data_IF_381525437964
#
_entry.id   IF_381525437964
#
_cell.length_a   1.000
_cell.length_b   1.000
_cell.length_c   1.000
_cell.angle_alpha   90.00
_cell.angle_beta   90.00
_cell.angle_gamma   90.00
#
_symmetry.space_group_name_H-M   'P 1'
#
loop_
_entity.id
_entity.type
_entity.pdbx_description
1 polymer ?
#
# COMPACT_ATOMS: atom_id res chain seq x y z
N UNK A 1 -17.46 -4.22 -6.56
CA UNK A 1 -17.21 -3.93 -8.21
C UNK A 1 -18.25 -3.50 -9.25
N UNK A 2 -19.33 -3.06 -9.62
CA UNK A 2 -19.65 -2.68 -10.86
C UNK A 2 -19.54 -0.68 -11.03
N UNK A 3 -19.12 -0.32 -9.78
CA UNK A 3 -18.99 1.04 -9.67
C UNK A 3 -17.79 1.09 -10.76
N UNK A 4 -16.45 0.80 -10.11
CA UNK A 4 -15.34 0.58 -11.27
C UNK A 4 -15.21 0.29 -12.63
N UNK A 5 -16.16 -0.35 -12.95
CA UNK A 5 -16.83 -0.82 -14.53
C UNK A 5 -16.87 0.13 -15.19
N UNK A 6 -17.69 1.54 -14.11
CA UNK A 6 -19.34 2.49 -15.20
C UNK A 6 -17.60 3.47 -14.90
N UNK A 7 -16.62 4.00 -14.30
CA UNK A 7 -15.75 4.60 -14.42
C UNK A 7 -14.80 4.13 -15.77
N UNK A 8 -14.72 3.06 -15.77
CA UNK A 8 -13.44 2.26 -17.06
C UNK A 8 -13.85 1.80 -17.88
N UNK A 9 -15.55 2.47 -18.01
CA UNK A 9 -16.14 2.12 -19.51
C UNK A 9 -15.33 2.88 -21.05
N UNK A 10 -14.48 3.36 -20.94
CA UNK A 10 -13.54 4.28 -22.08
C UNK A 10 -11.97 3.16 -22.98
N UNK A 11 -12.50 2.97 -23.72
CA UNK A 11 -10.92 2.50 -24.38
C UNK A 11 -9.79 3.13 -24.20
N UNK A 12 -9.89 3.81 -23.23
CA UNK A 12 -8.56 4.55 -23.38
C UNK A 12 -7.81 4.36 -22.37
N UNK A 13 -6.34 4.20 -22.32
CA UNK A 13 -5.46 4.21 -21.46
C UNK A 13 -4.91 5.34 -20.50
N UNK A 14 -6.07 6.15 -20.28
CA UNK A 14 -6.28 7.21 -19.25
C UNK A 14 -5.73 6.53 -17.44
N UNK A 15 -4.96 7.02 -17.41
CA UNK A 15 -4.73 7.33 -15.44
C UNK A 15 -5.87 7.80 -15.18
N UNK A 16 -6.33 7.50 -13.84
CA UNK A 16 -7.63 7.73 -12.78
C UNK A 16 -6.73 7.71 -11.39
N UNK A 17 -7.26 8.49 -10.24
CA UNK A 17 -7.35 8.29 -9.03
C UNK A 17 -8.99 7.84 -8.62
N UNK A 18 -9.24 7.21 -7.93
CA UNK A 18 -10.27 6.80 -6.87
C UNK A 18 -10.24 7.31 -5.75
N UNK A 19 -10.43 8.42 -5.00
CA UNK A 19 -10.70 8.27 -3.63
C UNK A 19 -12.12 7.20 -2.76
N UNK A 20 -11.69 6.60 -1.74
CA UNK A 20 -12.84 5.57 -1.29
C UNK A 20 -13.10 6.80 0.10
N UNK A 21 -14.65 6.38 0.29
CA UNK A 21 -14.65 6.91 1.40
C UNK A 21 -13.61 6.90 2.75
N UNK A 22 -14.26 7.35 4.00
CA UNK A 22 -13.51 7.55 5.08
C UNK A 22 -13.92 6.46 5.12
N UNK A 23 -13.08 5.32 6.06
CA UNK A 23 -12.84 4.21 6.64
C UNK A 23 -12.76 2.93 6.19
N UNK A 24 -12.71 2.53 4.47
CA UNK A 24 -12.74 1.97 3.69
C UNK A 24 -11.62 0.77 3.90
N UNK A 25 -11.93 -0.61 3.95
CA UNK A 25 -10.87 -1.29 5.03
C UNK A 25 -9.25 -2.12 4.75
N UNK A 26 -9.67 -1.50 3.07
CA UNK A 26 -8.23 -1.71 2.29
C UNK A 26 -7.37 -0.98 1.86
N UNK A 27 -7.68 0.45 1.20
CA UNK A 27 -6.76 1.86 0.88
C UNK A 27 -7.67 2.49 0.76
N UNK A 28 -7.36 3.77 0.62
CA UNK A 28 -7.69 5.08 0.94
C UNK A 28 -7.82 5.45 -0.29
N UNK A 29 -6.68 5.86 -0.84
CA UNK A 29 -6.87 5.75 -2.66
C UNK A 29 -6.20 4.89 -3.79
N UNK A 30 -6.56 4.20 -5.06
CA UNK A 30 -6.46 3.99 -5.49
C UNK A 30 -6.53 4.40 -7.08
N UNK A 31 -5.00 4.31 -7.46
CA UNK A 31 -4.75 4.35 -8.97
C UNK A 31 -4.58 3.98 -9.86
N UNK A 32 -4.30 4.07 -11.06
CA UNK A 32 -4.05 3.29 -12.18
C UNK A 32 -2.92 4.28 -12.95
N UNK A 33 -1.87 3.45 -13.98
CA UNK A 33 -1.33 4.00 -14.61
C UNK A 33 -1.11 2.74 -15.39
N UNK A 34 -1.41 2.81 -16.99
CA UNK A 34 -0.93 1.69 -17.27
C UNK A 34 -0.96 0.26 -17.23
N UNK A 35 -0.22 -0.81 -17.03
CA UNK A 35 -1.11 -1.79 -16.46
C UNK A 35 -0.58 -1.99 -14.75
N UNK A 36 -0.47 -1.00 -13.93
CA UNK A 36 0.28 -0.53 -13.16
C UNK A 36 -1.20 0.06 -12.09
N UNK A 37 -1.16 -0.93 -11.12
CA UNK A 37 -2.37 -0.71 -9.79
C UNK A 37 -1.99 0.09 -8.83
N UNK A 38 -1.88 0.83 -8.20
CA UNK A 38 -1.39 1.89 -6.93
C UNK A 38 -2.41 1.46 -6.10
N UNK A 39 -2.25 1.03 -4.78
CA UNK A 39 -2.87 1.35 -3.24
C UNK A 39 -2.65 1.97 -2.60
N UNK A 40 -2.77 3.26 -2.29
CA UNK A 40 -2.40 4.10 -1.42
C UNK A 40 -3.28 4.13 0.04
N UNK A 41 -2.57 3.59 0.90
CA UNK A 41 -3.02 3.94 2.48
C UNK A 41 -2.22 5.38 2.67
N UNK A 42 -3.43 6.32 3.57
CA UNK A 42 -3.28 7.34 3.46
C UNK A 42 -3.39 8.13 5.47
N UNK A 43 -2.38 7.49 5.84
CA UNK A 43 -2.01 7.60 7.19
C UNK A 43 -2.25 9.25 7.34
N UNK A 44 -3.42 10.32 7.72
CA UNK A 44 -3.49 11.44 7.88
C UNK A 44 -2.74 12.21 8.94
N UNK A 45 -1.52 13.10 8.81
CA UNK A 45 -1.00 13.75 10.22
C UNK A 45 -1.35 14.03 11.43
N UNK A 46 -0.49 12.90 12.11
CA UNK A 46 -0.51 12.83 13.87
C UNK A 46 0.87 12.22 14.12
N UNK A 47 1.82 13.09 14.68
CA UNK A 47 3.17 13.02 15.42
C UNK A 47 3.63 11.87 16.33
N UNK A 48 3.38 10.61 15.76
CA UNK A 48 4.04 9.48 16.22
C UNK A 48 3.37 8.21 14.86
N UNK A 49 3.85 8.05 13.92
CA UNK A 49 3.62 6.61 13.01
C UNK A 49 3.87 5.59 13.82
N UNK A 50 3.08 5.21 14.61
CA UNK A 50 2.90 3.23 15.22
C UNK A 50 2.17 2.96 13.19
N UNK A 51 2.76 3.09 12.27
CA UNK A 51 2.55 2.30 11.08
C UNK A 51 2.56 0.77 11.50
N UNK A 52 1.67 0.05 11.70
CA UNK A 52 1.84 -1.73 11.42
C UNK A 52 1.90 -1.87 10.39
N UNK A 53 3.41 -1.46 9.64
CA UNK A 53 3.20 -1.80 8.05
C UNK A 53 2.59 -3.36 7.86
N UNK A 54 3.25 -4.16 8.58
CA UNK A 54 2.68 -5.53 8.05
C UNK A 54 1.29 -5.79 8.07
N UNK A 55 -0.04 -5.44 8.83
CA UNK A 55 -1.39 -5.23 9.02
C UNK A 55 -1.69 -4.45 7.82
N UNK A 56 -1.06 -3.40 7.57
CA UNK A 56 -1.78 -2.48 6.22
C UNK A 56 -1.42 -3.33 4.68
N UNK A 57 -0.10 -3.69 4.96
CA UNK A 57 0.10 -4.66 3.61
C UNK A 57 -1.10 -5.25 3.90
N UNK A 58 -1.33 -6.49 4.65
CA UNK A 58 -2.37 -7.52 4.80
C UNK A 58 -3.18 -7.01 4.22
N UNK A 59 -4.11 -6.14 4.76
CA UNK A 59 -5.58 -5.10 4.31
C UNK A 59 -5.16 -5.16 2.97
N UNK A 60 -4.13 -4.74 1.98
CA UNK A 60 -4.18 -4.15 0.88
C UNK A 60 -4.05 -5.86 0.18
N UNK A 61 -3.63 -7.26 1.03
CA UNK A 61 -3.38 -7.98 0.05
C UNK A 61 -2.13 -8.72 -0.08
N UNK A 62 -1.44 -7.63 0.21
CA UNK A 62 -0.14 -8.16 -0.15
C UNK A 62 1.03 -9.06 1.23
N UNK A 63 1.18 -10.00 0.33
CA UNK A 63 1.92 -10.98 1.42
C UNK A 63 3.57 -10.58 1.97
N UNK A 64 3.89 -10.49 2.83
CA UNK A 64 4.89 -9.75 2.96
C UNK A 64 5.87 -10.96 4.47
N UNK A 65 7.31 -10.59 4.38
CA UNK A 65 8.06 -10.91 4.96
C UNK A 65 8.25 -9.72 6.03
N UNK A 66 8.85 -9.64 7.24
CA UNK A 66 9.42 -8.75 8.03
C UNK A 66 11.23 -9.57 7.83
N UNK A 67 12.08 -8.60 7.60
CA UNK A 67 13.83 -9.06 7.25
C UNK A 67 14.27 -9.04 8.76
N UNK A 68 14.22 -8.00 9.77
CA UNK A 68 14.68 -7.91 10.70
C UNK A 68 13.47 -9.09 11.81
N UNK A 69 14.49 -9.85 12.88
CA UNK A 69 13.56 -10.68 13.87
C UNK A 69 12.39 -9.42 14.34
N UNK A 70 11.79 -10.12 14.65
CA UNK A 70 10.12 -9.73 15.26
C UNK A 70 10.76 -9.51 16.46
N UNK A 71 9.98 -8.22 17.41
CA UNK A 71 10.36 -8.02 18.97
C UNK A 71 9.25 -8.72 19.24
N UNK A 72 9.27 -9.98 19.45
CA UNK A 72 8.59 -11.18 20.65
C UNK A 72 7.44 -11.66 19.84
N UNK A 73 6.97 -12.88 19.82
CA UNK A 73 6.17 -14.04 19.67
C UNK A 73 4.67 -12.89 19.17
N UNK A 74 4.25 -12.68 17.91
CA UNK A 74 3.00 -12.51 17.94
C UNK A 74 1.69 -13.40 18.60
N UNK A 75 0.97 -12.77 19.03
CA UNK A 75 -0.04 -13.19 19.93
C UNK A 75 -0.74 -14.57 18.67
N UNK A 76 -1.37 -15.51 19.07
CA UNK A 76 -2.10 -16.42 18.29
C UNK A 76 -3.65 -15.50 17.58
N UNK A 77 -3.97 -14.86 17.99
CA UNK A 77 -5.15 -13.68 17.70
C UNK A 77 -4.75 -12.50 16.63
N UNK A 78 -3.46 -12.07 16.63
CA UNK A 78 -2.61 -11.19 15.87
C UNK A 78 -2.78 -12.35 14.45
N UNK A 79 -1.96 -13.25 14.63
CA UNK A 79 -1.70 -14.34 13.45
C UNK A 79 -3.25 -14.34 12.65
N UNK A 80 -3.95 -14.58 13.32
CA UNK A 80 -5.43 -14.53 12.91
C UNK A 80 -5.93 -13.77 12.11
N UNK A 81 -6.09 -12.97 12.68
CA UNK A 81 -6.71 -11.09 12.34
C UNK A 81 -5.98 -10.96 10.90
N UNK A 82 -4.09 -10.94 11.19
CA UNK A 82 -3.37 -10.86 9.67
C UNK A 82 -3.77 -12.21 8.72
N UNK A 83 -3.76 -12.89 8.56
CA UNK A 83 -4.18 -14.19 7.77
C UNK A 83 -5.50 -13.87 7.36
N UNK A 84 -6.43 -13.44 8.20
CA UNK A 84 -8.14 -12.80 7.56
C UNK A 84 -8.20 -11.51 6.89
N UNK A 85 -7.00 -10.92 6.89
CA UNK A 85 -6.83 -9.42 6.66
C UNK A 85 -6.27 -9.96 5.01
N UNK A 86 -4.81 -10.74 4.93
CA UNK A 86 -4.74 -10.88 3.64
C UNK A 86 -5.47 -11.63 2.91
N UNK A 87 -6.65 -12.60 3.04
CA UNK A 87 -7.32 -13.41 1.99
C UNK A 87 -8.11 -12.38 1.88
N UNK A 88 -8.55 -11.46 2.46
CA UNK A 88 -9.95 -11.00 2.21
C UNK A 88 -9.27 -9.43 1.48
N UNK A 89 -8.17 -8.45 1.77
CA UNK A 89 -7.02 -7.97 0.81
C UNK A 89 -6.81 -8.50 -0.30
N UNK A 90 -6.56 -9.90 -0.94
CA UNK A 90 -5.87 -10.63 -1.69
C UNK A 90 -6.91 -10.77 -2.48
N UNK A 91 -8.33 -10.97 -2.38
CA UNK A 91 -9.45 -11.04 -2.79
C UNK A 91 -9.87 -10.01 -3.33
N UNK A 92 -9.70 -8.69 -3.11
CA UNK A 92 -10.11 -7.31 -3.36
C UNK A 92 -9.00 -6.60 -4.56
N UNK A 93 -7.89 -7.27 -4.08
CA UNK A 93 -6.80 -6.58 -5.02
C UNK A 93 -6.84 -7.44 -6.49
N UNK A 94 -6.67 -8.68 -6.50
CA UNK A 94 -6.87 -9.34 -7.58
C UNK A 94 -8.17 -9.27 -8.29
N UNK A 95 -8.96 -8.75 -7.59
CA UNK A 95 -10.33 -8.55 -8.37
C UNK A 95 -9.95 -7.18 -8.80
N UNK A 96 -9.54 -6.36 -8.89
CA UNK A 96 -9.11 -5.16 -8.47
C UNK A 96 -8.55 -5.20 -10.44
N UNK A 97 -7.73 -5.92 -10.76
CA UNK A 97 -6.44 -6.08 -11.28
C UNK A 97 -6.95 -6.64 -12.20
N UNK A 98 -7.65 -7.71 -11.94
CA UNK A 98 -8.40 -8.00 -13.63
C UNK A 98 -9.25 -7.31 -14.41
N UNK A 99 -10.09 -6.77 -13.35
CA UNK A 99 -11.19 -5.74 -13.62
C UNK A 99 -10.51 -4.33 -14.30
N UNK A 100 -9.25 -4.19 -13.99
CA UNK A 100 -8.11 -2.87 -14.60
C UNK A 100 -7.30 -3.23 -15.80
N UNK A 101 -7.28 -4.80 -15.92
CA UNK A 101 -6.14 -5.41 -16.63
C UNK A 101 -4.44 -4.93 -16.09
N UNK A 102 -4.72 -4.75 -14.89
CA UNK A 102 -3.05 -4.65 -14.54
C UNK A 102 -2.31 -5.89 -13.90
N UNK A 103 -0.99 -5.69 -13.94
CA UNK A 103 -0.59 -7.15 -14.09
C UNK A 103 0.63 -6.55 -12.32
N UNK A 104 0.48 -5.61 -11.84
CA UNK A 104 1.41 -5.19 -11.18
C UNK A 104 0.90 -4.04 -9.83
N UNK A 105 0.57 -4.66 -8.97
CA UNK A 105 0.54 -4.14 -7.58
C UNK A 105 1.10 -3.02 -6.86
N UNK A 106 1.29 -2.30 -6.90
CA UNK A 106 2.21 -1.46 -5.70
C UNK A 106 1.74 -0.86 -4.25
N UNK A 107 2.04 -1.05 -3.37
CA UNK A 107 1.46 -0.52 -2.00
C UNK A 107 2.69 1.12 -1.90
N UNK A 108 1.46 1.51 -1.59
CA UNK A 108 2.10 2.82 -1.07
C UNK A 108 1.70 3.33 -0.22
N UNK A 109 2.54 3.70 1.14
CA UNK A 109 2.38 4.76 2.35
C UNK A 109 2.56 5.75 1.82
N UNK A 110 1.34 6.47 2.50
CA UNK A 110 1.05 8.08 1.99
C UNK A 110 1.20 8.48 3.11
N UNK A 111 2.18 9.41 4.44
CA UNK A 111 1.87 9.96 5.66
C UNK A 111 2.44 11.70 5.38
N UNK A 112 2.53 12.62 6.23
CA UNK A 112 3.07 14.03 6.29
C UNK A 112 4.77 13.71 6.72
N UNK A 113 5.46 14.65 5.72
CA UNK A 113 6.64 14.93 5.98
C UNK A 113 6.73 14.76 7.86
N UNK A 114 7.63 14.42 7.88
CA UNK A 114 8.33 14.33 9.58
C UNK A 114 9.04 15.61 9.35
N UNK A 115 9.46 16.29 10.33
CA UNK A 115 10.23 17.61 11.11
C UNK A 115 11.60 16.95 11.65
N UNK A 116 11.76 15.76 11.25
CA UNK A 116 13.65 15.63 11.86
C UNK A 116 14.11 14.43 10.72
N UNK A 117 14.86 14.60 10.19
CA UNK A 117 15.62 13.50 10.04
C UNK A 117 16.00 11.63 9.95
N UNK A 118 15.58 12.00 11.68
CA UNK A 118 16.21 10.42 12.44
C UNK A 118 14.55 9.92 11.88
N UNK A 119 13.23 11.03 12.47
CA UNK A 119 12.24 10.00 11.96
C UNK A 119 11.80 9.71 10.63
N UNK A 120 12.64 10.51 9.62
CA UNK A 120 11.68 10.42 8.12
C UNK A 120 12.97 8.59 7.85
N UNK A 121 14.06 9.13 8.52
CA UNK A 121 14.53 7.52 8.25
C UNK A 121 14.17 6.33 8.78
N UNK A 122 13.53 6.63 10.35
CA UNK A 122 12.82 5.23 10.98
C UNK A 122 12.30 4.78 10.15
N UNK A 123 11.01 5.72 9.55
CA UNK A 123 9.49 5.59 9.07
C UNK A 123 9.99 4.59 7.53
N UNK A 124 11.21 5.26 6.81
CA UNK A 124 11.91 4.60 6.23
C UNK A 124 12.30 3.12 5.82
N UNK A 125 12.90 3.20 7.03
CA UNK A 125 13.50 1.37 7.54
C UNK A 125 12.33 0.68 7.54
N UNK A 126 11.15 1.38 8.37
CA UNK A 126 9.98 0.86 8.42
C UNK A 126 9.37 0.04 7.85
N UNK A 127 9.16 0.75 6.43
CA UNK A 127 8.12 0.50 5.66
C UNK A 127 9.81 -0.41 4.50
N UNK A 128 10.98 -0.72 4.52
CA UNK A 128 11.55 -1.19 3.43
C UNK A 128 12.40 -2.69 4.50
N UNK A 129 11.81 -3.15 5.79
CA UNK A 129 12.10 -3.75 6.60
C UNK A 129 11.07 -4.70 5.98
N UNK A 130 10.02 -4.62 5.16
CA UNK A 130 8.84 -5.75 4.88
C UNK A 130 9.64 -6.40 3.72
N UNK A 131 9.27 -7.07 3.24
CA UNK A 131 9.52 -7.63 1.79
C UNK A 131 8.04 -7.99 0.97
N UNK A 132 7.35 -7.28 0.37
CA UNK A 132 6.07 -7.74 -0.83
C UNK A 132 6.85 -9.13 -1.59
N UNK A 133 5.84 -9.53 -1.62
CA UNK A 133 6.32 -10.59 -3.04
C UNK A 133 4.73 -11.29 -3.51
N UNK A 134 3.90 -10.48 -3.99
CA UNK A 134 2.54 -10.34 -4.62
C UNK A 134 2.31 -9.62 -5.82
N UNK A 135 1.31 -10.33 -6.37
CA UNK A 135 0.54 -8.91 -7.37
C UNK A 135 1.80 -8.96 -8.37
N UNK A 136 2.79 -9.48 -8.61
CA UNK A 136 3.87 -8.55 -10.14
C UNK A 136 4.43 -8.03 -9.13
N UNK A 137 4.67 -7.40 -7.90
CA UNK A 137 5.03 -6.44 -7.03
C UNK A 137 6.35 -7.36 -6.35
N UNK A 138 7.95 -7.51 -6.66
CA UNK A 138 8.71 -7.78 -5.76
C UNK A 138 9.86 -6.66 -4.91
N UNK A 139 9.54 -6.51 -3.98
CA UNK A 139 10.43 -5.40 -3.28
C UNK A 139 9.43 -4.77 -1.60
N UNK A 140 9.81 -3.66 -1.17
CA UNK A 140 9.12 -2.75 -0.28
C UNK A 140 8.42 -2.50 -0.79
N UNK A 141 7.13 -1.60 0.46
CA UNK A 141 6.50 -0.91 0.04
C UNK A 141 6.95 0.26 -0.57
N UNK A 142 6.42 1.41 -1.29
CA UNK A 142 6.98 2.80 -1.59
C UNK A 142 5.85 3.70 -0.56
N UNK A 143 7.16 4.08 0.18
CA UNK A 143 6.86 5.68 1.11
C UNK A 143 6.56 7.07 0.49
N UNK A 144 5.61 8.01 0.34
CA UNK A 144 5.20 9.15 0.24
C UNK A 144 4.95 10.00 1.20
N UNK A 145 6.04 11.30 1.67
CA UNK A 145 5.87 12.63 2.20
C UNK A 145 5.46 13.47 1.88
N UNK A 146 4.33 13.87 2.77
CA UNK A 146 3.52 15.29 1.94
C UNK A 146 3.94 16.41 3.34
N UNK A 147 3.91 17.32 2.38
CA UNK A 147 4.37 18.46 3.31
C UNK A 147 5.49 19.51 3.11
N UNK A 148 6.36 18.91 2.33
CA UNK A 148 7.76 19.70 2.16
C UNK A 148 7.63 19.62 0.60
N UNK A 149 9.17 20.29 0.47
CA UNK A 149 9.47 20.21 -1.20
C UNK A 149 9.49 18.77 -1.59
N UNK A 150 9.09 18.36 -2.59
CA UNK A 150 8.96 17.16 -3.30
C UNK A 150 10.50 16.72 -3.77
N UNK A 151 11.55 16.41 -2.66
CA UNK A 151 12.76 15.52 -2.78
C UNK A 151 11.94 14.07 -3.62
N UNK A 152 13.04 13.68 -5.00
CA UNK A 152 12.48 12.68 -5.31
C UNK A 152 13.40 11.39 -4.97
N UNK A 153 12.69 10.55 -3.84
CA UNK A 153 13.74 9.63 -3.02
C UNK A 153 14.05 8.08 -4.00
N UNK A 154 13.18 7.78 -5.33
CA UNK A 154 13.25 6.66 -5.97
C UNK A 154 13.00 6.62 -7.45
N UNK A 155 14.18 6.03 -8.01
CA UNK A 155 13.68 5.77 -9.49
C UNK A 155 13.01 4.50 -9.68
N UNK A 156 11.79 4.80 -10.64
CA UNK A 156 11.72 3.23 -10.18
C UNK A 156 12.12 3.23 -11.92
N UNK A 157 12.63 1.90 -12.00
CA UNK A 157 13.22 1.34 -13.45
C UNK A 157 12.25 0.43 -13.44
N UNK A 158 11.67 0.19 -14.74
CA UNK A 158 10.49 -0.68 -15.26
C UNK A 158 11.11 -1.04 -16.22
#
# INVERSE_FOLDING_TARGET
MDVLKRFLGGKNQQAFVLVNGRGAPYADLIAKSGEILFLLQCKTSVARLEIDVEAELKKMGFNCEQQSDPEGDPSPKRTENLAESLRAGSAITNSLMEALGCKVAVPIFMCSEPSTADEKKKLKTSVEDFRVKSFGWEGPGALLFVGGSTERTMTISV
#
